data_IF_313443560384
#
_entry.id   IF_313443560384
#
_cell.length_a   1.000
_cell.length_b   1.000
_cell.length_c   1.000
_cell.angle_alpha   90.00
_cell.angle_beta   90.00
_cell.angle_gamma   90.00
#
_symmetry.space_group_name_H-M   'P 1'
#
loop_
_entity.id
_entity.type
_entity.pdbx_description
1 polymer ?
#
# COMPACT_ATOMS: atom_id res chain seq x y z
N UNK A 1 19.44 7.15 -2.36
CA UNK A 1 19.08 7.54 -3.74
C UNK A 1 18.45 8.94 -3.83
N UNK A 2 18.65 10.24 -4.72
CA UNK A 2 18.22 11.16 -4.12
C UNK A 2 16.35 11.16 -5.30
N UNK A 3 15.71 12.72 -4.95
CA UNK A 3 14.76 12.58 -5.87
C UNK A 3 13.31 12.02 -5.33
N UNK A 4 13.11 10.52 -4.25
CA UNK A 4 12.54 9.59 -4.23
C UNK A 4 10.86 10.52 -3.37
N UNK A 5 10.04 10.04 -3.93
CA UNK A 5 8.68 10.84 -3.24
C UNK A 5 7.87 9.42 -2.54
N UNK A 6 7.65 9.97 -1.33
CA UNK A 6 6.82 8.96 -1.01
C UNK A 6 5.27 9.39 -0.88
N UNK A 7 4.35 8.09 -1.05
CA UNK A 7 2.68 8.60 -0.94
C UNK A 7 1.89 7.10 -0.47
N UNK A 8 0.81 7.69 -0.46
CA UNK A 8 -0.10 6.54 -0.07
C UNK A 8 -0.95 6.00 -1.18
N UNK A 9 -1.03 4.98 -1.74
CA UNK A 9 -1.68 4.42 -3.07
C UNK A 9 -3.08 3.85 -2.48
N UNK A 10 -3.29 3.75 -1.19
CA UNK A 10 -4.55 3.08 -0.85
C UNK A 10 -4.74 2.65 0.94
N UNK A 11 -5.39 3.15 1.77
CA UNK A 11 -5.88 2.99 2.90
C UNK A 11 -6.95 2.47 3.32
N UNK A 12 -6.88 1.96 4.45
CA UNK A 12 -7.60 0.77 5.09
C UNK A 12 -8.10 1.32 6.75
N UNK A 13 -9.43 2.00 6.88
CA UNK A 13 -9.45 2.11 8.13
C UNK A 13 -10.61 1.19 8.38
N UNK A 14 -10.83 1.44 10.24
CA UNK A 14 -12.14 0.72 11.05
C UNK A 14 -12.37 1.74 11.54
N UNK A 15 -13.89 1.68 11.18
CA UNK A 15 -14.90 2.07 12.37
C UNK A 15 -15.42 1.12 13.17
N UNK A 16 -15.36 1.79 14.57
CA UNK A 16 -15.52 0.55 15.69
C UNK A 16 -16.80 1.06 15.82
N UNK A 17 -17.71 -0.05 16.67
CA UNK A 17 -18.70 0.23 17.71
C UNK A 17 -20.29 0.86 16.54
N UNK A 18 -20.02 0.98 14.89
CA UNK A 18 -20.92 1.29 14.30
C UNK A 18 -22.16 0.36 14.46
N UNK A 19 -23.36 0.76 14.71
CA UNK A 19 -24.61 -0.15 15.31
C UNK A 19 -25.26 -0.51 13.89
N UNK A 20 -25.95 -1.47 13.88
CA UNK A 20 -26.74 -2.03 12.58
C UNK A 20 -27.83 -0.89 12.11
N UNK A 21 -28.72 -0.29 13.01
CA UNK A 21 -29.74 0.51 13.67
C UNK A 21 -29.05 1.85 12.32
N UNK A 22 -27.98 1.63 11.80
CA UNK A 22 -27.16 3.26 11.43
C UNK A 22 -27.08 2.20 10.16
N UNK A 23 -26.18 1.28 10.01
CA UNK A 23 -25.69 0.74 8.60
C UNK A 23 -27.35 0.24 7.90
N UNK A 24 -28.09 -0.19 8.08
CA UNK A 24 -28.85 -0.77 7.35
C UNK A 24 -29.85 0.45 6.48
N UNK A 25 -30.43 1.33 7.17
CA UNK A 25 -30.68 2.20 6.31
C UNK A 25 -29.45 3.28 5.49
N UNK A 26 -28.30 2.92 6.12
CA UNK A 26 -27.32 4.01 5.12
C UNK A 26 -27.50 3.01 4.17
N UNK A 27 -27.17 1.74 4.25
CA UNK A 27 -26.92 0.83 3.32
C UNK A 27 -27.97 0.87 1.69
N UNK A 28 -28.96 1.23 2.38
CA UNK A 28 -30.10 1.05 1.44
C UNK A 28 -30.64 2.77 0.68
N UNK A 29 -30.17 4.07 1.45
CA UNK A 29 -29.64 4.82 0.20
C UNK A 29 -28.40 5.21 -0.89
N UNK A 30 -27.62 4.27 0.03
CA UNK A 30 -25.87 3.93 -1.04
C UNK A 30 -26.75 3.33 -2.09
N UNK A 31 -27.43 2.69 -1.99
CA UNK A 31 -27.81 1.55 -2.87
C UNK A 31 -28.72 2.10 -3.89
N UNK A 32 -29.43 3.24 -3.51
CA UNK A 32 -30.12 4.58 -4.06
C UNK A 32 -29.64 5.51 -4.67
N UNK A 33 -28.86 5.99 -4.48
CA UNK A 33 -27.83 7.16 -4.86
C UNK A 33 -26.72 6.22 -5.79
N UNK A 34 -26.24 5.34 -5.47
CA UNK A 34 -24.80 4.71 -6.48
C UNK A 34 -25.99 3.95 -7.49
N UNK A 35 -25.86 3.76 -8.68
CA UNK A 35 -26.40 2.99 -9.80
C UNK A 35 -25.75 1.64 -9.65
N UNK A 36 -24.85 1.06 -8.73
CA UNK A 36 -24.29 0.05 -8.98
C UNK A 36 -23.35 -0.36 -7.83
N UNK A 37 -23.70 -0.57 -6.79
CA UNK A 37 -23.01 -1.21 -5.49
C UNK A 37 -23.26 -2.63 -5.25
N UNK A 38 -22.32 -3.50 -5.81
CA UNK A 38 -22.08 -4.88 -5.70
C UNK A 38 -22.18 -5.41 -4.48
N UNK A 39 -22.96 -6.07 -4.01
CA UNK A 39 -23.02 -6.78 -2.49
C UNK A 39 -22.12 -8.00 -2.86
N UNK A 40 -20.81 -7.98 -2.51
CA UNK A 40 -20.19 -9.66 -2.55
C UNK A 40 -19.93 -9.85 -1.19
N UNK A 41 -19.61 -10.67 -1.37
CA UNK A 41 -19.41 -11.92 -0.23
C UNK A 41 -18.14 -12.38 -0.13
N UNK A 42 -17.08 -11.01 0.87
CA UNK A 42 -15.52 -11.36 1.07
C UNK A 42 -15.62 -12.58 2.35
N UNK A 43 -14.15 -13.03 2.77
CA UNK A 43 -13.93 -13.97 3.95
C UNK A 43 -14.14 -12.54 4.92
N UNK A 44 -14.47 -12.71 5.84
CA UNK A 44 -14.39 -11.74 7.23
C UNK A 44 -15.38 -10.74 7.38
N UNK A 45 -15.88 -10.42 6.81
CA UNK A 45 -17.49 -9.21 6.56
C UNK A 45 -18.06 -9.68 6.15
N UNK A 46 -19.69 -9.47 6.18
CA UNK A 46 -20.98 -10.37 5.34
C UNK A 46 -21.60 -9.27 4.82
N UNK A 47 -21.17 -7.78 4.89
CA UNK A 47 -21.85 -6.63 4.13
C UNK A 47 -20.86 -6.31 2.91
N UNK A 48 -20.67 -6.11 1.86
CA UNK A 48 -19.86 -5.33 0.96
C UNK A 48 -20.60 -4.02 0.10
N UNK A 49 -20.65 -3.12 0.29
CA UNK A 49 -20.59 -2.14 -0.85
C UNK A 49 -19.40 -1.56 -1.59
N UNK A 50 -19.79 -1.77 -2.80
CA UNK A 50 -18.16 -0.91 -3.74
C UNK A 50 -19.16 0.66 -4.63
N UNK A 51 -19.05 1.28 -3.77
CA UNK A 51 -18.78 3.02 -4.73
C UNK A 51 -18.21 2.97 -5.25
N UNK A 52 -18.65 3.47 -6.92
CA UNK A 52 -17.99 4.45 -7.94
C UNK A 52 -18.69 5.58 -8.05
N UNK A 53 -17.83 6.37 -8.15
CA UNK A 53 -18.28 7.92 -9.40
C UNK A 53 -16.88 8.54 -9.60
N UNK A 54 -17.53 8.54 -11.13
CA UNK A 54 -16.35 9.13 -11.95
C UNK A 54 -15.39 8.08 -11.64
N UNK A 55 -13.62 8.79 -11.59
CA UNK A 55 -12.21 8.17 -10.53
C UNK A 55 -12.23 7.62 -9.54
N UNK A 56 -13.43 7.90 -8.77
CA UNK A 56 -13.33 7.64 -7.44
C UNK A 56 -14.08 6.60 -6.80
N UNK A 57 -13.30 5.77 -6.07
CA UNK A 57 -13.98 4.67 -5.41
C UNK A 57 -14.03 4.43 -3.83
N UNK A 58 -14.92 4.08 -3.20
CA UNK A 58 -14.96 3.25 -1.86
C UNK A 58 -15.93 2.42 -2.34
N UNK A 59 -14.95 1.67 -0.77
CA UNK A 59 -15.26 -0.08 -0.62
C UNK A 59 -15.30 0.05 0.91
N UNK A 60 -16.66 -0.08 1.09
CA UNK A 60 -17.21 -0.28 2.99
C UNK A 60 -17.34 -1.69 3.15
N UNK A 61 -16.69 -2.55 3.92
CA UNK A 61 -17.65 -3.69 4.38
C UNK A 61 -17.84 -3.67 6.10
N UNK A 62 -18.99 -4.38 5.92
CA UNK A 62 -19.85 -4.51 7.60
C UNK A 62 -19.73 -5.29 8.26
N UNK A 63 -19.22 -5.56 9.32
CA UNK A 63 -19.11 -7.08 10.43
C UNK A 63 -20.04 -7.10 11.57
N UNK A 64 -21.03 -7.78 11.63
CA UNK A 64 -21.66 -7.62 12.90
C UNK A 64 -20.89 -8.95 14.08
N UNK A 65 -19.99 -8.62 14.49
CA UNK A 65 -19.46 -9.45 15.49
C UNK A 65 -20.37 -10.07 16.66
N UNK A 66 -20.40 -11.35 16.25
CA UNK A 66 -21.35 -11.56 17.89
C UNK A 66 -20.35 -12.14 18.59
N UNK A 67 -19.63 -11.68 19.47
CA UNK A 67 -18.74 -12.73 20.35
C UNK A 67 -19.51 -12.37 21.09
N UNK A 68 -19.79 -13.54 22.36
CA UNK A 68 -20.55 -14.21 23.52
C UNK A 68 -20.46 -13.05 24.72
N UNK A 69 -19.94 -11.68 24.41
CA UNK A 69 -19.83 -10.66 25.62
C UNK A 69 -19.42 -9.39 25.16
N UNK A 70 -19.00 -9.18 23.76
CA UNK A 70 -19.24 -7.99 23.25
C UNK A 70 -19.17 -7.67 21.83
N UNK A 71 -20.10 -7.04 21.29
CA UNK A 71 -21.05 -6.84 20.74
C UNK A 71 -20.04 -5.65 19.81
N UNK A 72 -18.69 -6.10 18.74
CA UNK A 72 -18.20 -5.00 18.73
C UNK A 72 -18.51 -5.05 16.45
N UNK A 73 -19.33 -4.20 16.46
CA UNK A 73 -20.19 -3.72 15.11
C UNK A 73 -18.72 -3.27 14.14
N UNK A 74 -17.95 -3.51 13.37
CA UNK A 74 -16.82 -2.64 12.54
C UNK A 74 -17.24 -2.58 11.07
N UNK A 75 -17.25 -1.28 10.29
CA UNK A 75 -17.22 -0.95 9.41
C UNK A 75 -16.03 -0.57 9.03
N UNK A 76 -15.42 -1.14 7.77
CA UNK A 76 -14.55 -1.33 6.78
C UNK A 76 -14.40 -0.21 6.01
N UNK A 77 -13.42 0.89 5.95
CA UNK A 77 -13.47 1.49 4.67
C UNK A 77 -11.58 1.25 4.20
N UNK A 78 -11.61 1.30 2.28
CA UNK A 78 -10.75 0.59 1.78
C UNK A 78 -10.91 1.96 0.35
N UNK A 79 -9.81 3.06 0.25
CA UNK A 79 -10.00 3.66 -0.99
C UNK A 79 -8.42 4.09 -1.40
N UNK A 80 -8.51 4.76 -2.29
CA UNK A 80 -7.36 5.96 -2.29
C UNK A 80 -7.60 6.78 -1.84
N UNK A 81 -6.59 7.70 -1.06
CA UNK A 81 -6.43 8.82 -0.33
C UNK A 81 -7.63 10.50 -0.61
N UNK A 82 -7.61 10.31 -1.76
CA UNK A 82 -7.65 11.32 -3.12
C UNK A 82 -9.56 10.88 -3.34
N UNK A 83 -9.79 9.76 -2.83
CA UNK A 83 -11.72 9.34 -2.47
C UNK A 83 -11.96 9.77 -1.56
N UNK A 84 -10.86 10.03 -0.07
CA UNK A 84 -11.56 10.27 1.31
C UNK A 84 -12.19 11.47 1.11
N UNK A 85 -11.41 12.58 0.58
CA UNK A 85 -11.72 13.98 -0.21
C UNK A 85 -13.10 13.95 -0.48
N UNK A 86 -13.49 12.92 -1.44
CA UNK A 86 -14.56 13.39 -2.61
C UNK A 86 -16.11 12.84 -1.67
N UNK A 87 -15.29 12.01 -0.83
CA UNK A 87 -16.53 11.11 -0.32
C UNK A 87 -16.87 11.67 1.29
N UNK A 88 -16.48 12.80 1.62
CA UNK A 88 -15.56 12.99 3.12
C UNK A 88 -17.28 13.14 3.61
N UNK A 89 -18.74 13.87 2.95
CA UNK A 89 -19.61 13.90 3.52
C UNK A 89 -20.34 12.59 3.83
N UNK A 90 -19.85 11.42 3.16
CA UNK A 90 -20.24 10.19 3.24
C UNK A 90 -19.53 9.45 4.69
N UNK A 91 -18.71 10.07 4.50
CA UNK A 91 -17.45 9.78 5.42
C UNK A 91 -17.75 10.40 7.14
N UNK A 92 -18.54 11.78 7.38
CA UNK A 92 -18.47 12.00 8.17
C UNK A 92 -20.03 11.35 9.20
N UNK A 93 -21.21 10.85 8.13
CA UNK A 93 -21.76 10.51 8.68
C UNK A 93 -21.56 8.92 9.25
N UNK A 94 -20.66 8.52 8.82
CA UNK A 94 -20.29 6.76 9.47
C UNK A 94 -19.62 7.24 10.59
N UNK A 95 -18.62 8.18 10.42
CA UNK A 95 -18.23 9.15 12.00
C UNK A 95 -18.95 9.26 12.94
N UNK A 96 -19.87 10.32 12.77
CA UNK A 96 -21.19 10.38 13.65
C UNK A 96 -21.44 9.50 14.47
N UNK A 97 -21.01 8.19 14.27
CA UNK A 97 -21.86 6.61 14.57
C UNK A 97 -20.95 6.03 15.27
N UNK A 98 -19.29 6.27 15.05
CA UNK A 98 -18.48 5.41 15.65
C UNK A 98 -17.71 6.07 16.72
N UNK A 99 -17.34 5.02 17.44
CA UNK A 99 -16.74 5.29 18.97
C UNK A 99 -15.30 6.06 18.89
N UNK A 100 -14.42 4.99 17.65
CA UNK A 100 -12.68 5.49 16.87
C UNK A 100 -13.06 4.77 15.85
N UNK A 101 -11.85 5.32 15.23
CA UNK A 101 -11.17 5.05 14.20
C UNK A 101 -9.74 4.75 14.44
N UNK A 102 -9.69 3.31 13.61
CA UNK A 102 -8.31 2.76 13.54
C UNK A 102 -7.87 2.50 12.64
N UNK A 103 -6.94 2.61 12.17
CA UNK A 103 -5.78 2.31 10.93
C UNK A 103 -5.77 0.79 10.79
N UNK A 104 -5.73 0.55 9.88
CA UNK A 104 -5.28 -1.19 9.46
C UNK A 104 -4.42 -1.48 8.59
N UNK A 105 -4.03 -0.64 7.54
CA UNK A 105 -3.12 -0.47 6.34
C UNK A 105 -3.44 0.41 5.22
N UNK A 106 -2.22 0.46 4.90
CA UNK A 106 -2.04 1.33 3.62
C UNK A 106 -0.95 0.83 2.87
N UNK A 107 -0.82 0.57 1.32
CA UNK A 107 0.13 0.71 0.03
C UNK A 107 0.94 1.95 0.41
N UNK A 108 2.02 2.08 0.85
CA UNK A 108 3.15 2.69 0.78
C UNK A 108 3.69 2.73 -0.70
N UNK A 109 3.72 4.01 -1.53
CA UNK A 109 4.38 3.76 -2.70
C UNK A 109 6.00 4.64 -2.63
N UNK A 110 6.93 4.51 -2.76
CA UNK A 110 8.04 5.53 -3.11
C UNK A 110 8.23 5.44 -4.81
N UNK A 111 8.15 6.50 -5.28
CA UNK A 111 8.52 7.24 -6.74
C UNK A 111 9.65 7.61 -6.79
N UNK A 112 10.99 6.88 -8.06
CA UNK A 112 12.15 6.67 -7.62
C UNK A 112 12.09 7.10 -9.23
N UNK A 113 13.08 8.50 -9.11
CA UNK A 113 13.09 8.72 -10.50
C UNK A 113 14.30 8.05 -11.45
N UNK A 114 14.26 6.52 -11.38
CA UNK A 114 15.27 6.01 -12.22
C UNK A 114 14.26 4.65 -13.11
N UNK A 115 14.79 4.51 -14.12
CA UNK A 115 14.23 2.91 -14.82
C UNK A 115 14.31 1.91 -14.19
N UNK A 116 13.09 0.98 -14.26
CA UNK A 116 13.57 -0.05 -13.61
C UNK A 116 14.49 -0.76 -14.02
N UNK A 117 15.30 -1.24 -14.95
CA UNK A 117 16.00 -1.81 -15.85
C UNK A 117 17.56 -1.77 -14.69
N UNK A 118 17.30 -0.14 -14.39
CA UNK A 118 18.92 0.09 -13.25
C UNK A 118 18.25 -0.51 -11.82
N UNK A 119 17.38 -1.09 -11.51
CA UNK A 119 17.03 -1.26 -9.77
C UNK A 119 17.25 -2.38 -10.03
N UNK A 120 18.04 -3.46 -8.81
CA UNK A 120 18.18 -4.91 -8.28
C UNK A 120 17.79 -3.99 -7.20
N UNK A 121 16.09 -5.28 -6.96
CA UNK A 121 15.50 -5.33 -6.19
C UNK A 121 15.30 -6.83 -5.13
N UNK A 122 15.59 -6.84 -4.03
CA UNK A 122 16.15 -8.03 -3.08
C UNK A 122 14.79 -7.52 -2.07
N UNK A 123 14.27 -9.29 -1.80
CA UNK A 123 13.35 -9.47 -0.52
C UNK A 123 14.32 -9.88 0.25
N UNK A 124 14.51 -9.69 1.25
CA UNK A 124 15.60 -10.04 2.36
C UNK A 124 15.03 -11.05 3.69
N UNK A 125 13.97 -11.14 3.60
CA UNK A 125 12.96 -12.50 4.30
C UNK A 125 12.49 -13.43 3.86
N UNK A 126 13.24 -14.03 2.73
CA UNK A 126 13.02 -15.21 2.07
C UNK A 126 11.91 -15.50 1.53
N UNK A 127 11.53 -14.29 1.05
CA UNK A 127 10.19 -13.54 0.28
C UNK A 127 10.41 -14.23 -1.31
N UNK A 128 9.82 -15.01 -1.78
CA UNK A 128 10.40 -14.89 -3.66
C UNK A 128 9.94 -13.68 -4.36
N UNK A 129 10.89 -13.23 -5.12
CA UNK A 129 10.68 -11.93 -5.56
C UNK A 129 10.88 -12.54 -7.00
N UNK A 130 9.76 -12.59 -7.93
CA UNK A 130 9.27 -12.64 -9.40
C UNK A 130 8.92 -12.36 -10.20
N UNK A 131 8.74 -11.94 -11.26
CA UNK A 131 8.63 -10.56 -12.68
C UNK A 131 7.23 -11.45 -13.17
N UNK A 132 6.28 -10.66 -13.64
CA UNK A 132 5.18 -10.72 -14.06
C UNK A 132 4.58 -9.82 -14.83
N UNK A 133 4.85 -9.94 -16.24
CA UNK A 133 3.97 -8.39 -17.02
C UNK A 133 5.40 -7.25 -17.17
N UNK A 134 6.45 -7.16 -16.98
CA UNK A 134 7.07 -6.33 -16.31
C UNK A 134 6.87 -5.47 -15.20
N UNK A 135 6.25 -6.42 -14.24
CA UNK A 135 6.09 -5.78 -12.56
C UNK A 135 6.91 -7.28 -11.84
N UNK A 136 7.21 -6.74 -10.67
CA UNK A 136 8.15 -7.61 -10.41
C UNK A 136 6.90 -7.62 -8.88
N UNK A 137 7.20 -9.13 -8.35
CA UNK A 137 6.24 -9.19 -6.73
C UNK A 137 6.98 -9.76 -5.92
N UNK A 138 6.88 -9.46 -4.26
CA UNK A 138 7.18 -10.35 -3.75
C UNK A 138 5.66 -11.01 -3.50
N UNK A 139 5.64 -12.47 -2.96
CA UNK A 139 5.10 -13.42 -2.67
C UNK A 139 3.73 -13.61 -4.11
N UNK A 140 2.88 -14.55 -3.50
CA UNK A 140 1.83 -14.56 -4.48
C UNK A 140 0.65 -13.08 -4.35
N UNK A 141 0.22 -13.17 -5.55
CA UNK A 141 -0.60 -12.18 -6.16
C UNK A 141 -1.31 -11.82 -5.21
N UNK A 142 -2.17 -12.98 -4.61
CA UNK A 142 -3.31 -13.33 -4.16
C UNK A 142 -3.34 -13.09 -2.26
N UNK A 143 -2.12 -12.55 -2.00
CA UNK A 143 -1.45 -11.98 -0.64
C UNK A 143 -1.16 -10.43 -1.08
N UNK A 144 -1.83 -9.90 -1.42
CA UNK A 144 -1.49 -8.70 -1.60
C UNK A 144 -2.00 -7.41 -0.93
N UNK A 145 -2.52 -7.79 0.26
CA UNK A 145 -3.25 -7.73 1.51
C UNK A 145 -2.18 -7.67 2.90
N UNK A 146 -1.48 -8.44 2.47
CA UNK A 146 -0.78 -9.13 3.59
C UNK A 146 0.69 -8.38 3.65
N UNK A 147 0.85 -8.14 4.88
CA UNK A 147 1.91 -6.92 5.73
C UNK A 147 3.54 -6.93 4.58
N UNK A 148 3.98 -6.34 4.10
CA UNK A 148 5.37 -6.16 3.91
C UNK A 148 5.10 -6.64 1.91
N UNK A 149 3.82 -7.32 2.11
CA UNK A 149 3.68 -7.41 -0.21
C UNK A 149 4.11 -6.51 -0.94
N UNK A 150 5.01 -6.71 -1.63
CA UNK A 150 5.59 -6.04 -2.22
C UNK A 150 5.13 -5.51 -3.78
N UNK A 151 5.26 -4.17 -4.85
CA UNK A 151 5.19 -4.36 -6.03
C UNK A 151 6.26 -3.41 -6.81
N UNK A 152 7.03 -3.62 -7.85
CA UNK A 152 7.88 -3.45 -7.96
C UNK A 152 7.52 -2.62 -9.86
N UNK A 153 7.24 -1.52 -10.14
CA UNK A 153 7.35 -1.39 -11.51
C UNK A 153 7.33 -0.14 -12.64
N UNK A 154 6.89 0.04 -13.96
CA UNK A 154 7.95 1.15 -14.36
C UNK A 154 6.37 1.99 -14.13
N UNK A 155 6.08 3.14 -13.16
CA UNK A 155 4.94 3.97 -13.38
C UNK A 155 4.54 4.77 -14.40
N UNK A 156 6.20 5.20 -15.04
CA UNK A 156 5.61 6.00 -16.59
C UNK A 156 4.96 5.20 -17.50
N UNK A 157 5.24 4.05 -17.65
CA UNK A 157 4.36 2.97 -18.68
C UNK A 157 3.38 3.03 -18.23
N UNK A 158 2.90 2.63 -16.80
CA UNK A 158 1.65 2.61 -16.41
C UNK A 158 0.67 4.03 -16.97
N UNK A 159 1.00 4.84 -16.05
CA UNK A 159 0.93 6.45 -16.98
C UNK A 159 -0.08 6.55 -18.04
N UNK A 160 0.88 6.28 -18.74
CA UNK A 160 0.80 6.22 -20.38
C UNK A 160 -0.39 5.54 -20.44
N UNK A 161 -0.21 4.01 -20.34
CA UNK A 161 -1.16 3.06 -21.07
C UNK A 161 -2.64 3.14 -19.89
N UNK A 162 -2.72 3.15 -18.92
CA UNK A 162 -4.11 3.75 -18.27
C UNK A 162 -4.62 4.41 -18.18
N UNK A 163 -3.51 5.82 -18.35
CA UNK A 163 -4.78 6.97 -18.52
C UNK A 163 -4.34 8.27 -19.82
N UNK A 164 -3.19 7.58 -20.96
CA UNK A 164 -2.87 8.68 -21.47
C UNK A 164 -2.08 9.58 -21.19
N UNK A 165 -1.33 9.53 -20.03
CA UNK A 165 -0.37 10.40 -18.82
C UNK A 165 0.65 10.37 -19.84
N UNK A 166 1.21 10.87 -20.16
CA UNK A 166 2.92 11.07 -20.53
C UNK A 166 3.67 12.37 -19.25
N UNK A 167 5.03 11.49 -18.74
CA UNK A 167 5.49 12.23 -18.28
C UNK A 167 7.06 12.50 -18.24
N UNK A 168 7.90 13.39 -18.15
CA UNK A 168 9.21 13.82 -18.54
C UNK A 168 10.14 12.92 -17.28
N UNK A 169 11.07 12.21 -17.99
CA UNK A 169 11.95 11.42 -17.40
C UNK A 169 11.49 9.86 -17.28
N UNK A 170 12.08 9.14 -16.15
CA UNK A 170 11.67 7.74 -15.73
C UNK A 170 11.21 7.82 -14.49
N UNK A 171 10.28 6.97 -13.99
CA UNK A 171 9.99 6.60 -12.95
C UNK A 171 9.34 5.15 -12.75
N UNK A 172 10.10 4.56 -11.51
CA UNK A 172 9.62 3.24 -11.21
C UNK A 172 9.00 3.40 -9.54
N UNK A 173 7.98 2.66 -10.03
CA UNK A 173 7.51 2.80 -8.61
C UNK A 173 7.46 1.57 -8.01
N UNK A 174 7.58 1.46 -6.05
CA UNK A 174 8.10 0.43 -5.37
C UNK A 174 6.91 0.73 -4.19
N UNK A 175 5.74 -0.15 -4.23
CA UNK A 175 5.11 -0.29 -3.57
C UNK A 175 4.92 -1.59 -2.37
N UNK A 176 4.56 -0.94 -1.57
CA UNK A 176 4.51 -1.99 -0.08
C UNK A 176 3.88 -1.60 1.11
N UNK A 177 2.77 -2.72 1.25
CA UNK A 177 1.81 -2.93 2.34
C UNK A 177 2.67 -2.44 3.42
N UNK A 178 2.01 -1.58 3.94
CA UNK A 178 2.24 -1.13 5.61
C UNK A 178 0.90 -1.43 6.47
N UNK A 179 0.88 -2.62 7.21
CA UNK A 179 0.49 -3.31 8.45
C UNK A 179 1.25 -3.66 9.50
N UNK A 180 0.43 -2.93 10.54
CA UNK A 180 1.24 -3.00 12.00
C UNK A 180 0.60 -4.04 12.50
N UNK A 181 1.32 -4.83 13.58
CA UNK A 181 0.62 -5.90 14.17
C UNK A 181 -0.33 -5.90 14.83
N UNK A 182 -1.07 -4.31 15.45
CA UNK A 182 -1.62 -3.99 16.32
C UNK A 182 -2.49 -2.63 15.52
N UNK A 183 -3.95 -2.59 15.13
CA UNK A 183 -4.38 -1.37 14.82
C UNK A 183 -4.37 -0.38 16.01
N UNK A 184 -3.79 1.15 14.75
CA UNK A 184 -3.55 2.36 15.58
C UNK A 184 -4.70 2.89 15.96
N UNK A 185 -4.71 4.08 16.44
CA UNK A 185 -5.76 4.96 16.89
C UNK A 185 -4.78 5.75 15.38
N UNK A 186 -6.05 6.79 14.55
CA UNK A 186 -6.08 7.29 13.23
C UNK A 186 -4.93 8.40 13.76
N UNK A 187 -5.25 9.37 14.63
CA UNK A 187 -4.59 10.53 15.29
C UNK A 187 -3.24 10.33 15.73
N UNK A 188 -2.91 9.12 16.26
CA UNK A 188 -1.34 8.59 16.69
C UNK A 188 -0.23 8.16 15.36
N UNK A 189 -1.20 7.74 14.40
CA UNK A 189 -0.65 7.48 13.43
C UNK A 189 0.50 7.99 12.57
N UNK A 190 0.72 9.11 12.75
CA UNK A 190 1.69 9.87 12.60
C UNK A 190 3.10 9.89 13.31
N UNK A 191 3.17 9.57 14.34
CA UNK A 191 4.31 8.76 15.14
C UNK A 191 4.94 6.84 15.35
N UNK A 192 4.11 6.67 13.86
CA UNK A 192 4.29 4.96 13.41
C UNK A 192 4.57 5.02 11.95
N UNK A 193 5.83 5.91 11.34
CA UNK A 193 6.28 5.79 10.12
C UNK A 193 6.36 4.38 9.78
N UNK A 194 6.12 3.53 8.48
CA UNK A 194 6.60 2.38 8.36
C UNK A 194 8.13 1.73 8.10
N UNK A 195 8.37 0.40 8.90
CA UNK A 195 9.56 0.47 8.81
C UNK A 195 10.13 -0.77 7.45
N UNK A 196 10.88 -0.76 6.23
CA UNK A 196 10.68 -1.57 5.37
C UNK A 196 12.34 -2.12 5.18
N UNK A 197 13.59 -1.48 5.62
CA UNK A 197 14.88 -2.03 5.24
C UNK A 197 15.21 -3.17 5.92
N UNK A 198 14.53 -4.06 6.76
CA UNK A 198 14.42 -5.35 6.94
C UNK A 198 14.21 -6.27 6.00
N UNK A 199 13.17 -5.89 5.41
CA UNK A 199 12.62 -6.70 4.22
C UNK A 199 12.82 -6.81 2.92
N UNK A 200 13.19 -5.25 2.69
CA UNK A 200 13.21 -4.94 1.07
C UNK A 200 14.75 -4.38 0.83
N UNK A 201 15.55 -4.66 -0.24
CA UNK A 201 16.99 -4.07 -0.53
C UNK A 201 17.08 -3.48 -2.05
N UNK A 202 17.04 -2.37 -1.72
CA UNK A 202 16.62 -1.74 -3.34
C UNK A 202 18.42 -0.88 -3.38
N UNK A 203 19.17 -0.85 -5.08
CA UNK A 203 20.23 -0.30 -5.13
C UNK A 203 19.62 -0.07 -7.04
N UNK A 204 20.72 1.01 -7.05
CA UNK A 204 20.86 1.24 -8.27
C UNK A 204 22.40 0.41 -8.94
N UNK A 205 22.32 0.14 -10.10
CA UNK A 205 23.38 -0.86 -10.57
C UNK A 205 24.24 0.13 -11.35
N UNK A 206 25.35 1.49 -10.82
CA UNK A 206 25.54 2.05 -11.30
C UNK A 206 27.30 2.08 -12.37
N UNK A 207 27.47 0.76 -11.32
CA UNK A 207 29.15 0.09 -11.40
C UNK A 207 29.41 -0.93 -11.56
N UNK A 208 29.80 -1.99 -12.07
CA UNK A 208 30.08 -3.43 -12.55
C UNK A 208 30.98 -4.02 -11.79
N UNK A 209 32.18 -3.24 -11.92
CA UNK A 209 33.49 -3.69 -11.55
C UNK A 209 33.71 -4.27 -10.43
N UNK A 210 33.42 -4.41 -9.59
CA UNK A 210 33.27 -5.44 -8.61
C UNK A 210 32.67 -6.71 -8.16
N UNK A 211 32.27 -6.58 -9.39
CA UNK A 211 31.41 -8.26 -9.45
C UNK A 211 31.87 -8.90 -10.37
N UNK A 212 31.97 -10.48 -10.04
CA UNK A 212 32.23 -11.52 -11.65
C UNK A 212 31.83 -11.79 -12.17
N UNK A 213 32.15 -11.92 -13.55
CA UNK A 213 31.04 -12.29 -14.65
C UNK A 213 29.63 -13.41 -14.18
N UNK A 214 29.75 -14.64 -13.44
CA UNK A 214 28.82 -15.35 -12.91
C UNK A 214 28.09 -14.64 -12.15
N UNK A 215 28.26 -13.35 -11.27
CA UNK A 215 27.72 -12.49 -9.88
C UNK A 215 27.11 -12.18 -11.11
N UNK A 216 27.72 -11.32 -12.06
CA UNK A 216 26.59 -9.79 -13.27
C UNK A 216 25.33 -11.04 -13.92
N UNK A 217 25.72 -12.11 -14.44
CA UNK A 217 24.54 -12.98 -15.26
C UNK A 217 23.53 -12.72 -14.28
N UNK A 218 23.82 -13.15 -12.91
CA UNK A 218 22.80 -13.40 -12.36
C UNK A 218 22.29 -12.04 -11.55
N UNK A 219 22.89 -10.96 -11.20
CA UNK A 219 21.96 -9.86 -11.11
C UNK A 219 20.95 -9.48 -12.19
N UNK A 220 21.72 -9.39 -13.71
CA UNK A 220 20.84 -9.32 -14.94
C UNK A 220 20.06 -10.21 -15.06
N UNK A 221 19.98 -11.58 -14.26
CA UNK A 221 18.63 -12.16 -14.96
C UNK A 221 17.72 -12.05 -13.53
N UNK A 222 18.31 -11.43 -12.33
CA UNK A 222 17.13 -11.04 -11.59
C UNK A 222 16.39 -9.68 -11.89
N UNK A 223 17.41 -8.98 -12.67
CA UNK A 223 17.09 -7.37 -13.03
C UNK A 223 16.03 -7.37 -14.44
N UNK A 224 16.18 -8.68 -14.93
CA UNK A 224 15.16 -8.64 -16.06
C UNK A 224 14.23 -9.84 -15.99
N UNK A 225 14.58 -10.21 -14.88
CA UNK A 225 12.87 -11.06 -14.58
C UNK A 225 13.42 -12.63 -15.05
N UNK A 226 14.52 -12.77 -15.65
CA UNK A 226 14.54 -14.01 -16.40
C UNK A 226 14.83 -15.24 -14.92
N UNK A 227 15.54 -14.83 -13.91
CA UNK A 227 15.67 -15.55 -12.78
C UNK A 227 15.00 -15.17 -11.68
N UNK A 228 14.04 -15.94 -10.99
CA UNK A 228 13.82 -15.93 -9.24
C UNK A 228 14.59 -15.75 -8.53
N UNK A 229 14.75 -14.67 -7.67
CA UNK A 229 15.08 -14.85 -6.26
C UNK A 229 15.41 -15.72 -5.66
N UNK A 230 14.75 -16.83 -6.01
CA UNK A 230 14.63 -18.13 -5.00
C UNK A 230 15.85 -19.54 -5.65
N UNK A 231 15.79 -18.69 -6.73
CA UNK A 231 17.09 -19.37 -8.10
C UNK A 231 18.45 -19.41 -7.53
N UNK A 232 18.56 -17.99 -6.85
CA UNK A 232 19.91 -17.52 -6.34
C UNK A 232 20.30 -17.71 -4.97
N UNK A 233 21.25 -18.40 -4.69
CA UNK A 233 21.39 -18.83 -3.00
C UNK A 233 21.61 -17.75 -2.19
N UNK A 234 21.42 -17.87 -0.94
CA UNK A 234 21.10 -16.86 -0.18
C UNK A 234 22.65 -16.38 0.20
N UNK A 235 23.84 -17.27 -0.25
CA UNK A 235 25.44 -16.86 -0.59
C UNK A 235 25.34 -15.45 -1.17
N UNK A 236 24.96 -15.79 -1.92
CA UNK A 236 25.31 -14.69 -3.49
C UNK A 236 23.96 -13.25 -3.33
N UNK A 237 23.22 -13.70 -2.35
CA UNK A 237 21.99 -12.05 -2.65
C UNK A 237 23.20 -11.89 -1.00
N UNK A 238 23.43 -12.13 -0.22
CA UNK A 238 24.34 -11.75 0.80
C UNK A 238 25.13 -10.82 0.12
N UNK A 239 26.08 -11.70 -0.87
CA UNK A 239 27.18 -10.72 -1.33
C UNK A 239 26.56 -9.70 -2.41
N UNK A 240 25.95 -9.75 -2.91
CA UNK A 240 25.41 -8.59 -3.56
C UNK A 240 24.70 -7.69 -2.81
N UNK A 241 23.73 -7.53 -1.87
CA UNK A 241 23.88 -6.32 -1.27
C UNK A 241 24.95 -5.74 -0.61
N UNK A 242 25.89 -6.73 -0.12
CA UNK A 242 27.41 -5.90 0.21
C UNK A 242 28.02 -5.38 -0.66
N UNK A 243 28.18 -6.07 -1.92
CA UNK A 243 29.08 -5.17 -3.10
C UNK A 243 28.11 -3.95 -3.20
N UNK A 244 26.78 -3.50 -3.00
CA UNK A 244 26.06 -3.09 -3.68
C UNK A 244 25.72 -1.81 -2.77
N UNK A 245 26.62 -1.85 -1.62
CA UNK A 245 26.41 -0.43 -0.21
C UNK A 245 27.52 0.49 -0.72
N UNK A 246 28.26 0.42 -1.70
CA UNK A 246 29.07 1.60 -2.27
C UNK A 246 27.82 2.15 -3.72
N UNK A 247 27.07 1.52 -4.18
CA UNK A 247 26.12 1.95 -5.32
C UNK A 247 24.88 3.06 -4.43
N UNK A 248 24.22 3.58 -4.89
CA UNK A 248 23.22 4.32 -4.80
C UNK A 248 22.32 3.31 -4.18
N UNK A 249 21.93 3.41 -2.84
CA UNK A 249 20.40 2.60 -2.57
C UNK A 249 19.35 3.27 -1.65
N UNK A 250 18.16 2.76 -2.06
CA UNK A 250 17.64 3.42 -1.11
C UNK A 250 17.19 3.11 0.46
N UNK A 251 17.50 4.34 1.20
CA UNK A 251 16.80 3.56 2.60
C UNK A 251 15.48 3.79 2.92
N UNK A 252 14.56 2.67 2.76
CA UNK A 252 13.22 2.88 2.71
C UNK A 252 12.64 3.52 4.11
N UNK A 253 13.58 3.57 5.27
CA UNK A 253 12.94 3.84 6.89
C UNK A 253 13.19 5.34 6.97
N UNK A 254 14.21 5.62 6.28
CA UNK A 254 14.93 7.18 6.37
C UNK A 254 13.38 7.79 5.73
N UNK A 255 13.40 7.54 4.40
CA UNK A 255 12.83 7.87 3.42
C UNK A 255 10.97 7.68 3.93
N UNK A 256 10.46 7.32 4.83
CA UNK A 256 9.16 6.95 5.47
C UNK A 256 9.34 8.47 6.43
N UNK A 257 10.12 8.11 7.55
CA UNK A 257 10.40 9.08 8.25
C UNK A 257 10.35 9.98 7.93
N UNK A 258 11.16 10.99 7.44
CA UNK A 258 11.12 11.91 6.81
C UNK A 258 9.81 12.38 5.82
N UNK A 259 9.25 11.41 4.71
CA UNK A 259 8.23 12.16 4.47
C UNK A 259 6.66 11.26 4.80
N UNK A 260 6.89 10.64 5.98
CA UNK A 260 5.26 9.97 6.17
C UNK A 260 4.35 11.13 6.97
N UNK A 261 4.53 11.66 7.26
CA UNK A 261 3.37 12.94 7.86
C UNK A 261 2.96 13.65 6.90
N UNK A 262 3.85 14.13 5.75
CA UNK A 262 2.96 14.45 4.81
C UNK A 262 2.03 13.46 4.00
N UNK A 263 2.49 12.26 3.57
CA UNK A 263 1.53 11.23 3.13
C UNK A 263 0.86 10.80 3.56
N UNK A 264 0.71 10.96 5.23
CA UNK A 264 -0.63 10.50 5.72
C UNK A 264 -1.78 12.11 5.97
N UNK A 265 -1.13 12.98 5.76
CA UNK A 265 -1.99 14.52 5.97
C UNK A 265 -3.79 14.40 5.72
N UNK A 266 -3.41 13.84 4.15
CA UNK A 266 -4.90 14.29 3.98
C UNK A 266 -5.87 12.74 4.60
N UNK A 267 -5.58 11.67 4.71
CA UNK A 267 -6.61 10.54 5.44
C UNK A 267 -6.38 11.31 6.96
N UNK A 268 -5.58 12.03 7.51
CA UNK A 268 -5.96 12.12 8.85
C UNK A 268 -6.84 13.24 9.09
N UNK A 269 -6.25 14.15 8.49
CA UNK A 269 -7.23 15.70 8.28
C UNK A 269 -8.62 15.30 8.10
N UNK A 270 -9.01 14.46 6.60
CA UNK A 270 -10.59 13.77 6.65
C UNK A 270 -10.94 13.52 7.24
N UNK A 271 -10.32 12.45 7.87
CA UNK A 271 -11.02 11.05 8.69
C UNK A 271 -11.07 11.88 10.19
N UNK A 272 -10.02 12.48 10.63
CA UNK A 272 -9.92 13.28 11.78
C UNK A 272 -10.72 14.32 12.41
N UNK A 273 -11.08 15.12 11.40
CA UNK A 273 -11.76 16.06 11.33
C UNK A 273 -13.03 15.99 11.42
N UNK A 274 -13.54 14.71 11.13
CA UNK A 274 -14.55 14.36 11.44
C UNK A 274 -15.14 13.79 12.93
N UNK A 275 -14.20 13.38 13.70
CA UNK A 275 -14.30 13.16 15.01
C UNK A 275 -14.48 14.12 15.87
N UNK A 276 -13.54 15.57 15.47
CA UNK A 276 -13.66 16.66 16.01
C UNK A 276 -14.95 17.64 16.73
N UNK A 277 -15.79 17.00 15.89
CA UNK A 277 -17.62 17.56 15.90
C UNK A 277 -18.06 16.72 17.60
N UNK A 278 -17.51 15.76 18.33
CA UNK A 278 -18.48 15.41 19.08
C UNK A 278 -17.75 15.59 20.18
N UNK A 279 -16.64 15.91 20.41
CA UNK A 279 -15.94 16.55 21.62
C UNK A 279 -16.55 17.75 22.49
#
# INVERSE_FOLDING_TARGET
MKGVKLSIDRIVVDFTDVFWEFFNPFQQRIRECYSSPICVREKGFKYHLHIRDDSHYLHISYQLCFVKKSRKNTMRIECHPESLVHFNSLLSQIADHAKEILFVRCDVAFDIPIHISKLLTLSLTGRNMHSWMGTRYSNKRHQRQVAGYCRVYNKKNQLLQRYGKEIKGELTRFEIVYAPNEKIPLNALVQFPPEFNRLYFCAELTTTEQFKPKEMERIQGLMSGELEQKQVTGYYRRSFVKKLQACPTLDFDQEACRQWKDAITIPCAVLGGVISHVA
#
